data_IF_472699217580
#
_entry.id   IF_472699217580
#
_cell.length_a   1.000
_cell.length_b   1.000
_cell.length_c   1.000
_cell.angle_alpha   90.00
_cell.angle_beta   90.00
_cell.angle_gamma   90.00
#
_symmetry.space_group_name_H-M   'P 1'
#
loop_
_entity.id
_entity.type
_entity.pdbx_description
1 polymer ?
#
# COMPACT_ATOMS: atom_id res chain seq x y z
N UNK A 1 -29.74 -20.42 -9.10
CA UNK A 1 -29.69 -20.35 -10.89
C UNK A 1 -28.32 -20.74 -11.18
N UNK A 2 -28.29 -21.31 -11.63
CA UNK A 2 -26.54 -21.29 -12.41
C UNK A 2 -26.88 -20.20 -13.48
N UNK A 3 -25.66 -19.77 -13.56
CA UNK A 3 -25.71 -18.49 -14.78
C UNK A 3 -25.17 -19.56 -16.28
N UNK A 4 -25.75 -18.96 -16.81
CA UNK A 4 -25.36 -19.44 -18.79
C UNK A 4 -24.21 -18.65 -18.93
N UNK A 5 -23.55 -19.32 -19.94
CA UNK A 5 -22.54 -19.15 -20.59
C UNK A 5 -22.16 -17.88 -21.12
N UNK A 6 -22.87 -17.50 -21.62
CA UNK A 6 -23.02 -16.64 -22.54
C UNK A 6 -23.25 -14.95 -21.64
N UNK A 7 -24.46 -15.24 -20.19
CA UNK A 7 -24.17 -14.14 -19.44
C UNK A 7 -22.93 -13.95 -18.98
N UNK A 8 -21.70 -15.33 -18.61
CA UNK A 8 -20.48 -14.96 -17.77
C UNK A 8 -19.99 -14.43 -19.13
N UNK A 9 -19.82 -14.46 -20.44
CA UNK A 9 -18.74 -13.97 -21.29
C UNK A 9 -19.16 -12.58 -21.60
N UNK A 10 -20.47 -12.31 -21.21
CA UNK A 10 -20.45 -10.55 -21.29
C UNK A 10 -20.38 -9.93 -20.48
N UNK A 11 -20.54 -10.39 -19.20
CA UNK A 11 -19.82 -9.80 -17.82
C UNK A 11 -18.43 -9.78 -17.91
N UNK A 12 -17.74 -10.62 -18.46
CA UNK A 12 -16.06 -10.82 -18.18
C UNK A 12 -15.87 -9.03 -19.63
N UNK A 13 -16.17 -9.44 -20.34
CA UNK A 13 -16.00 -8.43 -21.61
C UNK A 13 -16.37 -6.71 -20.72
N UNK A 14 -16.89 -6.50 -19.75
CA UNK A 14 -17.51 -5.16 -19.46
C UNK A 14 -16.68 -5.13 -18.35
N UNK A 15 -16.13 -6.27 -17.10
CA UNK A 15 -15.57 -6.59 -16.08
C UNK A 15 -14.23 -7.40 -16.33
N UNK A 16 -13.22 -6.83 -15.69
CA UNK A 16 -12.10 -7.16 -15.75
C UNK A 16 -11.72 -7.94 -14.28
N UNK A 17 -12.30 -9.32 -14.25
CA UNK A 17 -11.41 -10.29 -13.34
C UNK A 17 -10.40 -10.54 -13.03
N UNK A 18 -9.83 -10.66 -14.73
CA UNK A 18 -8.49 -11.97 -14.72
C UNK A 18 -7.39 -11.03 -13.90
N UNK A 19 -6.89 -9.41 -14.68
CA UNK A 19 -5.86 -8.97 -13.93
C UNK A 19 -5.84 -8.60 -12.57
N UNK A 20 -6.94 -8.61 -11.71
CA UNK A 20 -6.74 -8.26 -10.43
C UNK A 20 -6.57 -9.27 -9.54
N UNK A 21 -7.17 -10.90 -10.07
CA UNK A 21 -6.66 -12.10 -9.29
C UNK A 21 -5.49 -12.87 -9.78
N UNK A 22 -4.90 -12.44 -10.96
CA UNK A 22 -3.92 -12.92 -11.07
C UNK A 22 -2.83 -12.17 -10.53
N UNK A 23 -2.85 -10.82 -10.36
CA UNK A 23 -2.01 -9.98 -9.79
C UNK A 23 -2.19 -10.52 -8.21
N UNK A 24 -2.97 -10.48 -7.22
CA UNK A 24 -3.64 -11.39 -5.94
C UNK A 24 -2.82 -12.77 -6.16
N UNK A 25 -2.98 -13.61 -6.82
CA UNK A 25 -2.31 -15.29 -7.17
C UNK A 25 -0.58 -14.76 -7.07
N UNK A 26 0.05 -13.91 -7.93
CA UNK A 26 1.24 -13.89 -7.72
C UNK A 26 1.71 -12.99 -6.92
N UNK A 27 1.06 -12.57 -6.04
CA UNK A 27 1.53 -11.86 -4.56
C UNK A 27 1.21 -12.51 -3.37
N UNK A 28 0.32 -14.13 -3.51
CA UNK A 28 0.17 -15.20 -2.80
C UNK A 28 1.96 -15.92 -2.71
N UNK A 29 1.80 -16.13 -4.01
CA UNK A 29 3.09 -17.39 -4.30
C UNK A 29 4.22 -16.52 -3.75
N UNK A 30 4.36 -15.41 -4.14
CA UNK A 30 5.93 -14.64 -3.98
C UNK A 30 5.93 -14.37 -2.44
N UNK A 31 5.15 -14.45 -1.71
CA UNK A 31 5.11 -14.56 -0.07
C UNK A 31 4.78 -16.05 0.10
N UNK A 32 4.70 -17.10 -0.22
CA UNK A 32 4.34 -18.34 -0.23
C UNK A 32 3.60 -18.98 1.30
N UNK A 33 2.35 -17.91 1.36
CA UNK A 33 1.37 -17.84 2.47
C UNK A 33 0.61 -19.07 2.72
N UNK A 34 0.75 -19.59 4.00
CA UNK A 34 0.20 -20.94 4.45
C UNK A 34 -1.68 -20.58 4.76
N UNK A 35 -1.71 -19.34 4.56
CA UNK A 35 -2.87 -18.69 5.13
C UNK A 35 -3.33 -17.65 3.32
N UNK A 36 -3.85 -19.08 2.48
CA UNK A 36 -4.56 -18.24 1.02
C UNK A 36 -5.87 -17.14 1.01
N UNK A 37 -6.49 -18.04 1.74
CA UNK A 37 -8.30 -17.52 1.77
C UNK A 37 -8.32 -15.96 2.59
N UNK A 38 -7.41 -15.94 3.57
CA UNK A 38 -7.40 -14.77 4.41
C UNK A 38 -6.80 -13.47 3.74
N UNK A 39 -5.17 -13.99 3.30
CA UNK A 39 -4.29 -13.01 2.46
C UNK A 39 -5.70 -12.64 1.33
N UNK A 40 -6.02 -13.23 0.44
CA UNK A 40 -6.88 -12.61 -0.32
C UNK A 40 -7.52 -12.10 -0.44
N UNK A 41 -8.78 -11.65 0.54
CA UNK A 41 -9.40 -10.91 1.12
C UNK A 41 -9.00 -9.44 1.93
N UNK A 42 -7.38 -9.71 2.74
CA UNK A 42 -7.09 -9.06 2.76
C UNK A 42 -6.11 -7.97 1.80
N UNK A 43 -5.76 -8.52 0.51
CA UNK A 43 -5.27 -7.84 -0.43
C UNK A 43 -6.29 -7.23 -1.74
N UNK A 44 -7.63 -7.41 -1.40
CA UNK A 44 -8.62 -6.93 -2.15
C UNK A 44 -8.79 -5.83 -1.12
N UNK A 45 -9.41 -6.13 -0.26
CA UNK A 45 -9.20 -5.08 0.96
C UNK A 45 -8.42 -4.07 1.17
N UNK A 46 -7.33 -4.09 1.13
CA UNK A 46 -6.47 -3.24 1.59
C UNK A 46 -5.95 -2.41 -0.03
N UNK A 47 -6.25 -2.72 -1.21
CA UNK A 47 -6.75 -2.04 -2.36
C UNK A 47 -7.78 -1.05 -2.76
N UNK A 48 -8.45 -1.69 -2.24
CA UNK A 48 -9.80 -1.34 -2.02
C UNK A 48 -10.14 0.25 -1.33
N UNK A 49 -9.32 0.21 0.26
CA UNK A 49 -8.81 0.94 0.97
C UNK A 49 -8.03 2.07 0.43
N UNK A 50 -7.19 1.83 -0.33
CA UNK A 50 -6.05 2.62 -0.68
C UNK A 50 -6.92 3.57 -1.52
N UNK A 51 -7.87 3.25 -2.95
CA UNK A 51 -8.62 3.63 -3.97
C UNK A 51 -9.52 4.21 -3.22
N UNK A 52 -10.58 4.18 -1.85
CA UNK A 52 -11.07 5.02 -1.40
C UNK A 52 -10.03 6.41 -0.88
N UNK A 53 -9.22 6.52 -0.36
CA UNK A 53 -8.68 8.18 -0.17
C UNK A 53 -8.03 8.47 -1.38
N UNK A 54 -8.19 8.04 -2.48
CA UNK A 54 -7.24 8.86 -3.52
C UNK A 54 -5.84 8.36 -3.69
N UNK A 55 -5.54 7.61 -2.70
CA UNK A 55 -4.08 6.93 -2.47
C UNK A 55 -3.24 6.18 -4.08
N UNK A 56 -2.52 6.58 -4.67
CA UNK A 56 -2.00 6.20 -5.98
C UNK A 56 -0.80 4.93 -5.31
N UNK A 57 -0.92 4.00 -6.36
CA UNK A 57 0.41 2.84 -6.28
C UNK A 57 2.04 3.70 -6.20
N UNK A 58 1.89 4.94 -6.74
CA UNK A 58 3.00 5.63 -6.75
C UNK A 58 3.15 6.10 -5.18
N UNK A 59 1.99 6.31 -4.64
CA UNK A 59 2.11 6.76 -2.90
C UNK A 59 2.34 5.52 -2.10
N UNK A 60 1.68 4.31 -2.93
CA UNK A 60 2.26 3.47 -1.75
C UNK A 60 3.58 2.26 -2.09
N UNK A 61 4.20 2.49 -3.17
CA UNK A 61 5.12 1.98 -3.85
C UNK A 61 5.03 0.50 -3.93
N UNK A 62 6.00 -0.39 -4.07
CA UNK A 62 6.20 -1.67 -4.20
C UNK A 62 6.76 -1.95 -2.71
N UNK A 63 5.47 -2.68 -2.05
CA UNK A 63 5.85 -3.04 -0.45
C UNK A 63 6.69 -4.34 -0.62
N UNK A 64 7.43 -4.55 -0.98
CA UNK A 64 8.41 -6.30 -1.17
C UNK A 64 8.41 -6.53 0.04
N UNK A 65 8.36 -7.73 0.85
CA UNK A 65 8.53 -8.09 2.03
C UNK A 65 7.56 -7.97 2.88
N UNK A 66 6.62 -6.91 2.57
CA UNK A 66 5.27 -6.62 3.45
C UNK A 66 4.37 -7.68 3.92
N UNK A 67 4.75 -7.78 5.11
CA UNK A 67 3.57 -8.80 5.68
C UNK A 67 1.80 -8.73 4.89
N UNK A 68 1.39 -10.20 5.43
CA UNK A 68 -0.11 -9.82 4.88
C UNK A 68 -0.87 -9.47 5.85
N UNK A 69 -1.73 -7.72 5.74
CA UNK A 69 -2.85 -7.02 6.89
C UNK A 69 -3.47 -8.09 7.27
N UNK A 70 -3.64 -7.50 8.87
CA UNK A 70 -5.12 -8.65 9.34
C UNK A 70 -5.98 -8.17 9.45
N UNK A 71 -7.17 -7.18 8.13
CA UNK A 71 -7.65 -6.39 8.04
C UNK A 71 -8.96 -6.18 8.75
N UNK A 72 -9.18 -7.92 8.70
CA UNK A 72 -10.48 -8.60 9.47
C UNK A 72 -10.61 -8.25 10.84
N UNK A 73 -9.41 -8.63 11.26
CA UNK A 73 -9.03 -8.74 13.23
C UNK A 73 -8.20 -7.26 13.48
N UNK A 74 -8.03 -6.50 12.39
CA UNK A 74 -6.94 -5.73 12.94
C UNK A 74 -7.59 -4.85 14.15
N UNK A 75 -6.84 -4.93 15.18
CA UNK A 75 -7.07 -3.74 16.47
C UNK A 75 -7.23 -2.43 15.83
N UNK A 76 -5.73 -1.84 15.45
CA UNK A 76 -5.46 -0.46 14.85
C UNK A 76 -5.15 -0.39 13.49
N UNK A 77 -5.63 0.75 13.04
CA UNK A 77 -4.42 0.85 11.54
C UNK A 77 -3.85 2.34 11.56
N UNK A 78 -2.67 1.73 11.38
CA UNK A 78 -1.73 2.71 11.07
C UNK A 78 -1.07 2.71 9.59
N UNK A 79 -0.74 4.38 9.72
CA UNK A 79 0.09 4.88 8.48
C UNK A 79 1.38 5.03 8.96
N UNK A 80 2.48 4.15 8.24
CA UNK A 80 4.19 4.56 8.13
C UNK A 80 4.21 5.48 6.87
N UNK A 81 4.45 6.86 7.49
CA UNK A 81 4.47 7.90 6.58
C UNK A 81 6.08 8.01 6.34
N UNK A 82 6.35 8.21 4.93
CA UNK A 82 7.54 8.97 4.16
C UNK A 82 7.83 9.84 3.21
N UNK A 83 8.54 10.78 3.24
CA UNK A 83 8.74 11.44 2.15
C UNK A 83 9.21 11.31 1.01
N UNK A 84 8.15 11.38 0.00
CA UNK A 84 8.96 11.00 -1.37
C UNK A 84 9.58 12.77 -2.15
N UNK A 85 10.37 12.92 -2.47
CA UNK A 85 11.01 14.41 -3.04
C UNK A 85 10.44 13.82 -4.55
N UNK A 86 10.04 15.12 -4.84
CA UNK A 86 9.19 14.89 -6.52
C UNK A 86 10.46 15.39 -7.06
N UNK A 87 10.97 14.40 -8.17
CA UNK A 87 12.26 14.54 -9.61
C UNK A 87 13.90 14.43 -8.88
N UNK A 88 14.21 13.49 -7.60
CA UNK A 88 15.03 13.74 -6.73
C UNK A 88 15.84 13.09 -7.91
N UNK A 89 17.21 13.20 -8.14
CA UNK A 89 18.15 12.53 -9.11
C UNK A 89 18.25 10.84 -9.01
N UNK A 90 18.09 10.40 -8.02
CA UNK A 90 17.80 9.22 -7.58
C UNK A 90 16.85 8.26 -8.47
N UNK A 91 15.84 9.12 -8.45
CA UNK A 91 14.41 8.71 -9.65
C UNK A 91 13.65 7.94 -7.97
N UNK A 92 13.69 8.04 -7.10
CA UNK A 92 13.05 6.90 -6.24
C UNK A 92 12.67 7.99 -5.49
N UNK A 93 12.90 9.16 -4.74
CA UNK A 93 12.55 9.88 -3.63
C UNK A 93 13.24 10.41 -2.91
N UNK A 94 14.47 10.31 -2.70
CA UNK A 94 15.64 10.17 -1.58
C UNK A 94 17.10 9.66 -2.09
N UNK A 95 18.12 9.63 -1.18
CA UNK A 95 19.38 9.21 -1.66
C UNK A 95 19.23 8.15 -0.20
N UNK A 96 17.99 8.59 0.21
CA UNK A 96 17.51 7.26 1.84
C UNK A 96 16.80 6.35 1.48
N UNK A 97 16.55 5.81 0.45
CA UNK A 97 15.55 5.01 -0.35
C UNK A 97 16.31 3.78 -1.16
N UNK A 98 15.97 2.59 -0.80
CA UNK A 98 16.03 1.59 -1.59
C UNK A 98 14.91 1.46 -3.11
N UNK A 99 15.81 0.65 -3.96
CA UNK A 99 15.14 0.73 -5.38
C UNK A 99 13.90 0.79 -5.33
N UNK A 100 13.24 0.21 -4.21
CA UNK A 100 11.63 0.13 -4.46
C UNK A 100 10.49 1.70 -3.74
N UNK A 101 12.07 2.70 -3.66
CA UNK A 101 11.57 4.16 -3.36
C UNK A 101 10.84 4.25 -1.78
N UNK A 102 11.16 3.03 -0.81
CA UNK A 102 10.80 2.75 0.19
C UNK A 102 12.44 2.89 0.98
N UNK A 103 12.61 3.67 2.08
CA UNK A 103 13.48 3.40 3.53
C UNK A 103 14.06 2.22 3.71
N UNK A 104 15.55 1.49 3.81
CA UNK A 104 15.40 0.26 4.16
C UNK A 104 14.44 -0.10 5.55
N UNK A 105 14.54 0.56 6.51
CA UNK A 105 13.89 0.45 7.62
C UNK A 105 12.09 0.21 7.59
N UNK A 106 11.43 0.86 6.26
CA UNK A 106 10.08 1.03 6.63
C UNK A 106 9.15 -0.05 6.59
N UNK A 107 9.71 -1.21 5.72
CA UNK A 107 9.31 -2.48 5.43
C UNK A 107 8.79 -3.34 6.75
N UNK A 108 10.26 -3.30 7.53
CA UNK A 108 10.41 -4.31 8.41
C UNK A 108 9.85 -3.08 9.67
N UNK A 109 9.46 -2.10 10.19
CA UNK A 109 8.44 -1.42 10.90
C UNK A 109 7.28 -1.40 10.65
N UNK A 110 6.84 -1.82 9.30
CA UNK A 110 5.10 -2.14 9.07
C UNK A 110 5.31 -3.18 9.27
N UNK A 111 5.91 -4.15 9.44
CA UNK A 111 5.97 -5.79 9.71
C UNK A 111 5.95 -6.36 11.38
N UNK A 112 6.48 -4.92 11.66
CA UNK A 112 6.71 -5.15 12.98
C UNK A 112 5.38 -4.67 13.79
N UNK A 113 4.73 -3.83 13.43
CA UNK A 113 3.29 -3.48 13.82
C UNK A 113 2.19 -4.91 13.21
N UNK A 114 2.16 -5.30 12.03
CA UNK A 114 1.43 -6.30 11.36
C UNK A 114 1.93 -7.51 12.41
N UNK A 115 3.02 -7.56 13.43
CA UNK A 115 2.99 -8.85 14.05
C UNK A 115 2.15 -8.91 15.31
N UNK A 116 1.74 -7.38 15.72
CA UNK A 116 1.07 -7.28 16.99
C UNK A 116 -0.22 -7.16 16.24
N UNK A 117 -1.06 -7.86 15.91
CA UNK A 117 -1.66 -8.25 14.78
C UNK A 117 -3.25 -6.62 14.78
N UNK A 118 -1.94 -5.47 14.36
CA UNK A 118 -2.67 -4.28 13.73
C UNK A 118 -2.27 -4.06 12.05
N UNK A 119 -2.65 -3.13 11.51
CA UNK A 119 -2.84 -2.98 10.40
C UNK A 119 -1.84 -1.39 9.89
N UNK A 120 -0.55 -1.48 8.96
CA UNK A 120 0.41 -0.41 8.88
C UNK A 120 0.55 -0.96 7.41
N UNK A 121 -0.12 0.54 7.05
CA UNK A 121 0.06 0.85 5.60
C UNK A 121 1.51 1.94 5.23
N UNK A 122 2.62 1.42 4.72
CA UNK A 122 3.26 2.45 4.06
C UNK A 122 2.47 3.17 2.84
N UNK A 123 2.99 4.43 3.33
CA UNK A 123 2.34 5.83 2.33
C UNK A 123 3.50 6.86 2.09
N UNK A 124 3.79 7.27 0.66
CA UNK A 124 4.99 7.84 0.09
C UNK A 124 4.18 9.30 0.10
N UNK A 125 4.27 10.21 1.29
CA UNK A 125 4.22 12.07 1.01
C UNK A 125 4.58 11.94 -0.26
N UNK A 126 3.57 13.09 -0.89
CA UNK A 126 4.06 13.39 -2.49
C UNK A 126 2.71 14.74 -2.37
N UNK A 127 3.93 16.13 -2.44
CA UNK A 127 3.25 17.42 -1.97
C UNK A 127 2.12 18.07 -3.03
N UNK A 128 2.11 17.54 -4.07
CA UNK A 128 0.95 17.68 -5.14
C UNK A 128 -0.37 16.47 -5.13
N UNK A 129 -0.02 15.34 -3.60
CA UNK A 129 -1.26 14.95 -3.57
C UNK A 129 -1.55 14.90 -1.81
N UNK A 130 -0.92 16.25 -1.41
CA UNK A 130 -1.51 16.80 -0.09
C UNK A 130 -2.87 16.62 0.75
N UNK A 131 -4.08 16.92 -0.28
CA UNK A 131 -5.15 16.54 0.22
C UNK A 131 -5.56 15.03 0.43
N UNK A 132 -5.63 14.11 -0.82
CA UNK A 132 -5.29 12.50 -0.81
C UNK A 132 -4.47 12.20 0.59
N UNK A 133 -3.72 12.65 0.73
CA UNK A 133 -2.45 12.72 2.13
C UNK A 133 -3.54 12.72 3.39
N UNK A 134 -3.73 13.83 3.46
CA UNK A 134 -4.37 14.33 4.85
C UNK A 134 -5.76 13.23 4.79
N UNK A 135 -6.66 13.31 4.12
CA UNK A 135 -7.41 12.23 4.04
C UNK A 135 -7.83 10.56 4.19
N UNK A 136 -6.17 10.43 3.98
CA UNK A 136 -6.17 8.81 4.18
C UNK A 136 -5.61 8.58 5.88
N UNK A 137 -4.50 9.78 6.42
CA UNK A 137 -4.34 10.41 7.60
C UNK A 137 -5.12 10.51 8.98
N UNK A 138 -5.74 11.13 8.10
CA UNK A 138 -6.81 11.12 9.14
C UNK A 138 -8.07 9.71 9.36
N UNK A 139 -7.94 9.01 8.64
CA UNK A 139 -8.84 7.88 8.53
C UNK A 139 -8.05 6.31 9.39
N UNK A 140 -6.94 6.69 9.82
CA UNK A 140 -6.15 5.47 10.34
C UNK A 140 -6.17 6.03 12.42
N UNK A 141 -5.63 5.17 12.79
CA UNK A 141 -5.79 5.22 14.52
C UNK A 141 -4.21 5.62 14.72
N UNK A 142 -3.19 5.92 13.91
CA UNK A 142 -2.11 6.50 14.50
C UNK A 142 -0.98 6.29 12.73
N UNK A 143 -0.35 7.43 13.45
CA UNK A 143 0.98 7.67 12.37
C UNK A 143 2.16 7.65 12.90
N UNK A 144 3.00 6.66 12.25
CA UNK A 144 4.78 6.28 12.35
C UNK A 144 5.60 7.53 11.50
N UNK A 145 6.09 8.35 11.57
CA UNK A 145 6.79 9.07 10.68
C UNK A 145 8.36 8.50 11.01
N UNK A 146 8.69 8.24 9.23
CA UNK A 146 9.92 7.99 8.92
C UNK A 146 10.16 8.99 7.83
N UNK A 147 10.41 9.71 8.26
CA UNK A 147 11.53 11.10 7.20
C UNK A 147 12.62 11.07 6.99
N UNK A 148 13.21 11.44 6.09
CA UNK A 148 14.99 12.38 6.64
C UNK A 148 14.73 13.48 6.20
N UNK A 149 14.50 14.49 7.03
CA UNK A 149 14.27 15.87 6.87
C UNK A 149 15.46 16.53 6.16
N UNK A 150 17.33 15.88 6.70
CA UNK A 150 18.25 16.92 6.12
C UNK A 150 18.19 16.68 4.21
N UNK A 151 17.68 15.57 3.70
CA UNK A 151 17.16 16.11 2.17
C UNK A 151 16.66 16.52 1.70
N UNK A 152 15.18 17.25 2.64
CA UNK A 152 14.21 17.73 1.86
C UNK A 152 14.63 19.36 1.57
N UNK A 153 14.31 19.45 0.24
CA UNK A 153 14.99 21.31 -0.40
C UNK A 153 14.22 22.33 0.74
N UNK A 154 14.96 23.15 0.88
CA UNK A 154 14.22 24.49 2.17
C UNK A 154 12.40 25.21 2.01
N UNK A 155 12.48 25.00 0.64
CA UNK A 155 11.02 25.10 0.84
C UNK A 155 9.46 24.12 1.39
N UNK A 156 10.25 22.98 1.43
CA UNK A 156 9.80 21.77 1.70
C UNK A 156 9.84 21.87 3.33
N UNK A 157 10.51 22.43 3.66
CA UNK A 157 11.00 22.11 5.16
C UNK A 157 10.46 23.53 5.86
N UNK A 158 9.07 23.15 6.52
CA UNK A 158 8.12 23.84 6.87
C UNK A 158 8.41 23.43 8.77
#
# INVERSE_FOLDING_TARGET
>A
MALSKQSVESYLREVDLGGPLEASLNAAVSMQTLQPLPFFANYFSAKALLASFGLTTKMTGPCDGLLPQPSMTARYKLALIEYQMLNHPSGVGGADKGVNGHRVDSIPIANGVIKTGNACLPIRYRSTKHAAFSAAVKAVNGIIVRIEPGQMPPEDQA
#
